data_IF_109547318860
#
_entry.id   IF_109547318860
#
_cell.length_a   1.000
_cell.length_b   1.000
_cell.length_c   1.000
_cell.angle_alpha   90.00
_cell.angle_beta   90.00
_cell.angle_gamma   90.00
#
_symmetry.space_group_name_H-M   'P 1'
#
loop_
_entity.id
_entity.type
_entity.pdbx_description
1 polymer ?
#
# COMPACT_ATOMS: atom_id res chain seq x y z
N UNK A 1 -45.04 41.82 -22.70
CA UNK A 1 -43.27 41.40 -22.41
C UNK A 1 -42.89 41.59 -21.09
N UNK A 2 -43.17 40.41 -20.75
CA UNK A 2 -42.55 39.39 -19.33
C UNK A 2 -43.55 38.38 -19.30
N UNK A 3 -43.13 37.09 -20.10
CA UNK A 3 -43.82 35.58 -20.10
C UNK A 3 -42.85 34.68 -18.78
N UNK A 4 -43.82 34.58 -18.05
CA UNK A 4 -43.79 33.78 -16.98
C UNK A 4 -43.17 32.49 -17.29
N UNK A 5 -41.78 31.98 -17.40
CA UNK A 5 -41.36 31.37 -17.60
C UNK A 5 -41.66 30.11 -16.75
N UNK A 6 -42.37 28.91 -16.61
CA UNK A 6 -42.61 28.07 -15.86
C UNK A 6 -41.72 27.19 -15.71
N UNK A 7 -41.07 26.94 -14.62
CA UNK A 7 -40.72 26.14 -13.88
C UNK A 7 -41.11 24.41 -14.30
N UNK A 8 -40.35 24.18 -15.46
CA UNK A 8 -40.24 22.72 -15.37
C UNK A 8 -39.67 21.94 -14.34
N UNK A 9 -40.62 21.74 -13.55
CA UNK A 9 -39.80 20.61 -12.55
C UNK A 9 -39.33 19.28 -13.44
N UNK A 10 -38.25 19.06 -13.65
CA UNK A 10 -37.70 17.78 -14.64
C UNK A 10 -37.75 16.57 -13.01
N UNK A 11 -37.62 15.61 -13.11
CA UNK A 11 -37.44 14.41 -12.09
C UNK A 11 -36.02 14.59 -12.03
N UNK A 12 -35.29 14.46 -10.94
CA UNK A 12 -34.05 14.55 -10.50
C UNK A 12 -33.09 13.07 -11.09
N UNK A 13 -32.43 13.65 -11.99
CA UNK A 13 -32.13 13.37 -12.75
C UNK A 13 -30.84 12.03 -12.59
N UNK A 14 -30.84 10.74 -12.52
CA UNK A 14 -30.27 9.40 -12.24
C UNK A 14 -29.07 9.53 -12.41
N UNK A 15 -27.95 9.77 -10.88
CA UNK A 15 -26.69 10.45 -10.80
C UNK A 15 -26.06 8.63 -11.34
N UNK A 16 -25.34 8.53 -12.62
CA UNK A 16 -24.99 7.41 -13.18
C UNK A 16 -23.14 7.58 -12.54
N UNK A 17 -22.45 6.67 -12.64
CA UNK A 17 -21.19 6.55 -12.92
C UNK A 17 -20.56 7.38 -14.13
N UNK A 18 -20.83 6.65 -15.06
CA UNK A 18 -20.51 7.77 -16.22
C UNK A 18 -20.79 9.56 -15.96
N UNK A 19 -21.53 9.71 -15.23
CA UNK A 19 -21.59 11.31 -15.37
C UNK A 19 -20.43 12.12 -14.33
N UNK A 20 -19.58 11.36 -13.96
CA UNK A 20 -18.52 11.66 -12.50
C UNK A 20 -17.51 12.13 -13.69
N UNK A 21 -17.43 13.85 -13.56
CA UNK A 21 -15.96 14.34 -14.05
C UNK A 21 -15.05 14.28 -13.41
N UNK A 22 -15.13 14.74 -11.95
CA UNK A 22 -13.64 14.87 -11.58
C UNK A 22 -14.27 14.74 -9.98
N UNK A 23 -12.89 14.37 -8.82
CA UNK A 23 -12.89 13.97 -8.06
C UNK A 23 -11.78 14.90 -7.24
N UNK A 24 -12.28 15.70 -5.82
CA UNK A 24 -11.03 16.32 -5.27
C UNK A 24 -11.48 15.67 -3.67
N UNK A 25 -10.51 15.64 -3.35
CA UNK A 25 -9.81 15.81 -1.76
C UNK A 25 -9.87 17.16 -1.02
N UNK A 26 -10.45 17.98 0.26
CA UNK A 26 -10.16 18.86 0.98
C UNK A 26 -9.76 18.70 2.02
N UNK A 27 -9.01 19.09 2.47
CA UNK A 27 -8.48 19.55 4.11
C UNK A 27 -8.00 17.92 4.68
N UNK A 28 -7.12 17.37 3.89
CA UNK A 28 -6.64 15.47 4.06
C UNK A 28 -6.24 16.01 4.64
N UNK A 29 -5.85 15.38 5.92
CA UNK A 29 -5.29 15.10 7.39
C UNK A 29 -4.73 13.78 7.84
N UNK A 30 -3.83 13.37 7.98
CA UNK A 30 -3.37 12.65 8.70
C UNK A 30 -2.89 12.70 9.63
N UNK A 31 -3.90 12.01 11.01
CA UNK A 31 -3.68 11.81 11.98
C UNK A 31 -3.41 10.43 12.47
N UNK A 32 -1.75 10.15 13.25
CA UNK A 32 -1.15 8.74 13.64
C UNK A 32 -2.11 8.45 14.60
N UNK A 33 -3.04 7.22 14.34
CA UNK A 33 -3.48 6.49 15.75
C UNK A 33 -2.28 6.22 16.51
N UNK A 34 -2.08 6.21 17.35
CA UNK A 34 -1.17 5.79 18.62
C UNK A 34 -2.11 4.91 18.71
N UNK A 35 -1.32 3.74 19.24
CA UNK A 35 -1.28 2.05 19.77
C UNK A 35 -2.47 2.02 20.76
N UNK A 36 -3.73 1.30 20.59
CA UNK A 36 -4.85 0.79 21.66
C UNK A 36 -5.84 1.55 21.51
N UNK A 37 -7.09 1.31 21.00
CA UNK A 37 -8.45 1.01 21.00
C UNK A 37 -8.80 0.60 19.92
N UNK A 38 -8.95 -1.46 20.10
CA UNK A 38 -10.22 -1.97 18.91
C UNK A 38 -11.82 -1.28 19.65
N UNK A 39 -12.75 -1.12 18.91
CA UNK A 39 -13.96 -0.69 19.52
C UNK A 39 -14.55 0.89 19.55
N UNK A 40 -15.08 1.70 18.91
CA UNK A 40 -15.81 2.57 19.46
C UNK A 40 -15.84 3.04 17.15
N UNK A 41 -17.63 2.73 16.72
CA UNK A 41 -17.87 3.59 15.97
C UNK A 41 -18.35 5.06 16.65
N UNK A 42 -17.75 5.95 16.62
CA UNK A 42 -18.01 7.63 17.56
C UNK A 42 -17.79 8.44 16.31
N UNK A 43 -18.42 9.38 15.75
CA UNK A 43 -18.64 10.71 15.56
C UNK A 43 -17.51 11.40 15.61
N UNK A 44 -17.37 12.63 14.71
CA UNK A 44 -16.66 13.97 14.43
C UNK A 44 -16.86 14.61 16.03
N UNK A 45 -16.26 15.37 17.00
CA UNK A 45 -16.06 16.25 17.17
C UNK A 45 -16.44 18.16 16.62
N UNK A 46 -16.97 18.90 16.78
CA UNK A 46 -17.13 20.45 16.60
C UNK A 46 -15.61 21.18 16.78
N UNK A 47 -15.32 21.83 15.12
CA UNK A 47 -14.63 22.82 14.85
C UNK A 47 -13.48 24.02 15.92
N UNK A 48 -12.74 24.28 15.62
CA UNK A 48 -12.18 25.96 15.15
C UNK A 48 -11.83 26.49 14.22
N UNK A 49 -11.69 26.83 13.81
CA UNK A 49 -11.49 27.96 13.06
C UNK A 49 -10.52 27.91 11.69
N UNK A 50 -11.14 28.61 10.51
CA UNK A 50 -10.42 28.92 9.48
C UNK A 50 -8.95 29.14 8.96
N UNK A 51 -8.90 29.04 7.63
CA UNK A 51 -8.71 29.60 6.18
C UNK A 51 -9.13 30.07 5.16
N UNK A 52 -9.71 31.46 4.82
CA UNK A 52 -10.48 31.35 3.67
C UNK A 52 -9.31 31.95 2.34
N UNK A 53 -9.79 31.50 1.28
CA UNK A 53 -9.36 32.13 -0.10
C UNK A 53 -7.85 31.09 -0.82
N UNK A 54 -7.71 31.23 -2.42
CA UNK A 54 -8.31 31.05 -3.53
C UNK A 54 -7.93 30.13 -4.31
N UNK A 55 -8.96 29.83 -5.36
CA UNK A 55 -8.21 29.00 -6.56
C UNK A 55 -7.75 30.24 -7.85
N UNK A 56 -6.61 29.82 -7.51
CA UNK A 56 -5.96 30.66 -8.76
C UNK A 56 -4.66 29.74 -8.70
N UNK A 57 -4.04 28.78 -10.10
CA UNK A 57 -2.98 28.05 -10.13
C UNK A 57 -1.76 28.76 -9.84
N UNK A 58 -0.87 27.97 -9.58
CA UNK A 58 0.88 28.00 -9.95
C UNK A 58 1.61 28.87 -9.67
N UNK A 59 3.03 28.35 -8.73
CA UNK A 59 3.98 29.14 -8.42
C UNK A 59 3.77 29.84 -7.29
N UNK A 60 4.27 29.41 -5.92
CA UNK A 60 4.75 30.61 -4.33
C UNK A 60 6.24 29.29 -4.20
N UNK A 61 6.70 29.79 -4.57
CA UNK A 61 8.27 29.14 -4.44
C UNK A 61 8.64 29.60 -2.63
N UNK A 62 8.01 30.14 -1.70
CA UNK A 62 7.64 30.27 -0.25
C UNK A 62 6.94 29.43 1.02
N UNK A 63 6.25 28.69 0.27
CA UNK A 63 5.74 27.92 0.84
C UNK A 63 6.64 26.54 1.05
N UNK A 64 7.05 26.35 0.19
CA UNK A 64 8.15 25.15 -0.25
C UNK A 64 9.10 25.61 0.86
N UNK A 65 10.09 26.51 0.95
CA UNK A 65 11.14 26.89 2.01
C UNK A 65 10.55 26.90 3.42
N UNK A 66 9.53 27.34 3.90
CA UNK A 66 8.81 26.93 5.41
C UNK A 66 8.99 25.86 5.91
N UNK A 67 8.42 24.73 4.78
CA UNK A 67 7.96 22.88 4.73
C UNK A 67 9.40 22.12 4.84
N UNK A 68 10.61 22.95 4.76
CA UNK A 68 11.69 22.01 4.85
C UNK A 68 12.71 22.58 5.78
N UNK A 69 11.86 23.68 6.63
CA UNK A 69 13.28 24.49 8.06
C UNK A 69 13.68 23.19 8.77
N UNK A 70 15.17 22.54 8.90
CA UNK A 70 15.80 22.00 9.79
C UNK A 70 15.67 21.73 11.27
N UNK A 71 14.83 21.36 11.56
CA UNK A 71 14.38 20.79 12.69
C UNK A 71 15.36 18.85 12.96
N UNK A 72 16.23 18.52 13.44
CA UNK A 72 17.03 17.50 13.10
C UNK A 72 16.14 15.94 14.06
N UNK A 73 15.05 16.44 15.29
CA UNK A 73 14.31 15.74 15.94
C UNK A 73 12.92 15.64 15.71
N UNK A 74 11.85 16.23 14.36
CA UNK A 74 10.62 16.51 14.25
C UNK A 74 10.90 16.40 13.07
N UNK A 75 11.04 15.25 12.16
CA UNK A 75 10.90 14.98 10.60
C UNK A 75 9.16 15.22 10.15
N UNK A 76 8.50 15.59 10.76
CA UNK A 76 6.79 15.64 10.66
C UNK A 76 6.34 17.52 10.55
N UNK A 77 6.90 18.05 9.59
CA UNK A 77 7.01 19.82 10.23
C UNK A 77 6.42 20.58 9.51
N UNK A 78 5.21 20.06 8.02
CA UNK A 78 4.02 20.58 7.99
C UNK A 78 3.31 19.61 6.96
N UNK A 79 2.55 19.02 7.37
CA UNK A 79 1.64 17.65 7.23
C UNK A 79 0.76 18.02 5.55
N UNK A 80 1.91 18.17 4.70
CA UNK A 80 2.04 18.05 3.26
C UNK A 80 2.08 16.21 3.01
N UNK A 81 0.74 15.60 1.62
CA UNK A 81 0.73 14.55 1.35
C UNK A 81 0.83 14.35 0.42
N UNK A 82 1.42 13.26 -0.28
CA UNK A 82 0.96 12.70 -1.51
C UNK A 82 0.07 11.59 -1.92
N UNK A 83 -0.90 12.13 -2.66
CA UNK A 83 -2.35 11.41 -2.69
C UNK A 83 -2.65 10.78 -4.19
N UNK A 84 -3.62 9.67 -4.24
CA UNK A 84 -3.86 9.02 -5.34
C UNK A 84 -5.28 8.35 -4.88
N UNK A 85 -6.33 8.58 -5.78
CA UNK A 85 -7.51 7.94 -5.96
C UNK A 85 -7.58 6.66 -6.36
N UNK A 86 -8.82 5.43 -5.91
CA UNK A 86 -9.53 4.53 -6.99
C UNK A 86 -10.10 4.82 -6.64
N UNK A 87 -10.84 4.44 -7.71
CA UNK A 87 -12.15 3.41 -7.80
C UNK A 87 -12.69 2.09 -8.13
N UNK A 88 -13.97 1.78 -7.12
CA UNK A 88 -14.06 0.42 -7.54
C UNK A 88 -16.18 0.23 -7.53
N UNK A 89 -16.18 -1.00 -8.08
CA UNK A 89 -17.62 -1.25 -8.35
C UNK A 89 -17.66 -2.58 -7.55
N UNK A 90 -18.62 -2.58 -6.85
CA UNK A 90 -19.19 -4.17 -6.10
C UNK A 90 -18.80 -3.86 -4.79
N UNK A 91 -18.34 -5.50 -4.29
CA UNK A 91 -18.36 -5.71 -2.91
C UNK A 91 -16.96 -4.55 -2.44
N UNK A 92 -16.03 -5.32 -1.27
CA UNK A 92 -15.05 -4.13 -0.58
C UNK A 92 -13.91 -4.51 -1.57
N UNK A 93 -13.68 -6.00 -1.64
CA UNK A 93 -12.62 -6.49 -2.56
C UNK A 93 -12.52 -6.51 -4.26
N UNK A 94 -13.49 -5.81 -5.07
CA UNK A 94 -13.58 -5.94 -6.12
C UNK A 94 -12.28 -4.15 -6.66
N UNK A 95 -12.14 -5.31 -7.67
CA UNK A 95 -10.42 -4.93 -8.54
C UNK A 95 -10.90 -3.14 -8.74
N UNK A 96 -9.71 -2.11 -8.80
CA UNK A 96 -10.36 -0.98 -9.32
C UNK A 96 -10.22 -0.75 -10.62
N UNK A 97 -12.00 -0.01 -11.13
CA UNK A 97 -11.91 0.23 -12.60
C UNK A 97 -10.60 1.39 -12.42
N UNK A 98 -10.80 2.30 -12.27
CA UNK A 98 -9.55 3.62 -12.11
C UNK A 98 -8.91 3.90 -10.96
N UNK A 99 -7.66 4.68 -11.41
CA UNK A 99 -6.55 5.26 -10.44
C UNK A 99 -6.12 6.57 -11.09
N UNK A 100 -6.03 6.83 -10.33
CA UNK A 100 -5.34 8.23 -10.64
C UNK A 100 -4.42 8.49 -10.39
N UNK A 101 -3.85 10.03 -10.93
CA UNK A 101 -2.73 10.23 -10.84
C UNK A 101 -2.20 10.34 -9.65
N UNK A 102 -1.19 10.43 -8.76
CA UNK A 102 -0.39 10.57 -8.11
C UNK A 102 -0.02 12.68 -8.03
N UNK A 103 -0.87 13.10 -7.34
CA UNK A 103 -0.99 14.40 -6.49
C UNK A 103 0.07 14.47 -5.32
N UNK A 104 1.24 15.38 -5.77
CA UNK A 104 2.52 15.15 -4.55
C UNK A 104 2.23 16.88 -3.52
N UNK A 105 2.62 16.50 -2.21
CA UNK A 105 3.33 17.58 -1.46
C UNK A 105 1.18 18.28 -1.54
N UNK A 106 0.40 17.99 -1.54
CA UNK A 106 -0.83 18.90 -1.17
C UNK A 106 -1.70 18.67 0.04
N UNK A 107 -2.83 18.89 0.50
CA UNK A 107 -3.62 18.61 0.91
C UNK A 107 -4.83 18.57 0.60
N UNK A 108 -5.15 19.14 -0.34
CA UNK A 108 -6.49 19.28 -1.53
C UNK A 108 -5.99 18.64 -2.65
N UNK A 109 -5.93 17.45 -2.57
CA UNK A 109 -5.67 16.74 -4.21
C UNK A 109 -6.85 17.10 -5.00
N UNK A 110 -6.66 17.24 -6.03
CA UNK A 110 -7.71 17.42 -7.46
C UNK A 110 -7.09 16.68 -8.11
N UNK A 111 -8.24 15.49 -8.84
CA UNK A 111 -7.47 14.96 -9.80
C UNK A 111 -8.28 15.27 -11.27
N UNK A 112 -7.48 14.39 -11.71
CA UNK A 112 -7.63 14.58 -13.43
C UNK A 112 -9.40 14.49 -13.73
N UNK A 113 -9.81 14.88 -15.36
CA UNK A 113 -11.02 14.71 -15.22
C UNK A 113 -11.06 12.90 -15.69
N UNK A 114 -11.84 12.49 -15.49
CA UNK A 114 -12.36 10.95 -15.98
C UNK A 114 -12.20 11.20 -17.64
N UNK A 115 -11.50 10.34 -18.43
CA UNK A 115 -11.90 10.44 -20.05
C UNK A 115 -13.05 10.21 -20.64
N UNK A 116 -13.72 10.91 -21.14
CA UNK A 116 -15.27 10.77 -22.14
C UNK A 116 -14.89 10.85 -23.28
N UNK A 117 -15.26 9.87 -23.99
CA UNK A 117 -16.04 8.78 -23.77
C UNK A 117 -16.05 7.57 -22.99
N UNK A 118 -16.67 7.14 -22.55
CA UNK A 118 -16.23 6.13 -20.88
C UNK A 118 -16.30 4.81 -21.32
N UNK A 119 -15.68 4.83 -23.02
CA UNK A 119 -15.57 3.50 -23.82
C UNK A 119 -14.81 2.60 -23.28
N UNK A 120 -13.69 3.03 -22.54
CA UNK A 120 -12.80 2.01 -21.55
C UNK A 120 -13.94 1.15 -20.24
N UNK A 121 -15.14 0.93 -19.95
CA UNK A 121 -15.76 0.81 -19.52
C UNK A 121 -16.99 0.05 -19.81
N UNK A 122 -17.85 -1.13 -19.03
CA UNK A 122 -18.92 -1.47 -19.05
C UNK A 122 -20.20 -0.63 -19.35
N UNK A 123 -21.25 -0.38 -19.94
CA UNK A 123 -22.28 0.52 -19.98
C UNK A 123 -22.82 0.30 -18.99
N UNK A 124 -23.23 -0.92 -18.10
CA UNK A 124 -24.01 -1.47 -17.12
C UNK A 124 -23.56 -1.03 -16.01
N UNK A 125 -21.78 -1.19 -15.84
CA UNK A 125 -21.19 -0.37 -14.74
C UNK A 125 -21.06 1.23 -14.57
N UNK A 126 -20.86 1.62 -16.15
CA UNK A 126 -20.75 2.80 -16.04
C UNK A 126 -22.22 3.86 -15.80
N UNK A 127 -23.40 2.49 -16.00
CA UNK A 127 -24.76 3.09 -15.26
C UNK A 127 -25.37 2.73 -13.80
N UNK A 128 -24.35 1.82 -13.46
CA UNK A 128 -24.65 2.30 -11.49
C UNK A 128 -24.15 3.69 -10.92
N UNK A 129 -24.97 3.73 -9.91
CA UNK A 129 -24.81 4.80 -8.74
C UNK A 129 -24.02 4.52 -7.89
N UNK A 130 -23.94 3.26 -7.37
CA UNK A 130 -23.10 2.84 -6.37
C UNK A 130 -21.12 3.03 -7.26
N UNK A 131 -20.62 3.28 -6.04
CA UNK A 131 -19.24 3.50 -6.32
C UNK A 131 -18.47 4.07 -5.14
N UNK A 132 -17.19 2.77 -5.08
CA UNK A 132 -16.75 2.22 -3.84
C UNK A 132 -15.69 3.72 -3.88
N UNK A 133 -14.84 4.79 -3.42
CA UNK A 133 -14.31 5.88 -3.88
C UNK A 133 -12.98 5.67 -2.31
N UNK A 134 -11.76 5.22 -2.53
CA UNK A 134 -10.79 5.02 -1.84
C UNK A 134 -9.91 6.33 -1.94
N UNK A 135 -9.25 6.90 -0.95
CA UNK A 135 -8.12 7.98 -0.61
C UNK A 135 -7.03 6.83 -0.33
N UNK A 136 -5.57 6.95 -0.96
CA UNK A 136 -4.42 6.76 -0.39
C UNK A 136 -3.67 7.82 -0.57
N UNK A 137 -2.78 7.89 0.94
CA UNK A 137 -1.70 9.23 0.92
C UNK A 137 -0.63 8.13 1.29
N UNK A 138 0.45 9.27 1.25
CA UNK A 138 1.60 9.09 2.17
C UNK A 138 2.11 10.37 2.29
N UNK A 139 3.48 10.18 3.33
CA UNK A 139 3.85 11.84 3.30
C UNK A 139 4.44 11.89 2.75
N UNK A 140 4.45 13.57 2.22
CA UNK A 140 5.54 13.60 0.69
C UNK A 140 7.16 13.90 1.39
N UNK A 141 7.56 13.16 0.59
CA UNK A 141 9.01 13.54 0.47
C UNK A 141 9.64 14.44 -0.51
N UNK A 142 10.48 14.89 -0.18
CA UNK A 142 11.71 16.08 -0.72
C UNK A 142 11.63 15.69 -2.63
N UNK A 143 11.94 14.62 -2.87
CA UNK A 143 11.78 13.96 -4.31
C UNK A 143 10.71 13.96 -4.90
N UNK A 144 9.66 13.48 -4.15
CA UNK A 144 8.26 13.13 -4.64
C UNK A 144 7.58 14.54 -5.83
N UNK A 145 8.16 15.61 -5.18
CA UNK A 145 8.14 16.67 -6.49
C UNK A 145 7.87 16.45 -7.95
N UNK A 146 8.73 15.76 -8.12
CA UNK A 146 9.00 15.69 -9.90
C UNK A 146 8.44 14.15 -10.19
N UNK A 147 7.93 13.22 -9.26
CA UNK A 147 7.53 12.02 -9.26
C UNK A 147 5.86 12.75 -9.69
N UNK A 148 5.64 12.11 -11.58
CA UNK A 148 4.17 12.05 -11.56
C UNK A 148 4.07 10.71 -11.86
N UNK A 149 2.57 10.41 -11.59
CA UNK A 149 2.14 9.14 -12.38
C UNK A 149 0.73 9.33 -13.18
N UNK A 150 1.15 8.96 -14.30
CA UNK A 150 -0.15 8.70 -15.45
C UNK A 150 -1.40 7.94 -14.76
N UNK A 151 -2.34 8.35 -15.19
CA UNK A 151 -4.27 7.91 -14.48
C UNK A 151 -4.09 6.42 -15.00
N UNK A 152 -3.87 5.59 -14.78
CA UNK A 152 -4.66 3.86 -15.14
C UNK A 152 -5.88 3.62 -15.58
N UNK A 153 -6.66 3.39 -16.49
CA UNK A 153 -7.73 3.05 -16.97
C UNK A 153 -8.19 1.58 -16.89
N UNK A 154 -9.63 0.72 -16.23
CA UNK A 154 -9.32 -0.63 -16.30
C UNK A 154 -9.13 -0.97 -15.02
N UNK A 155 -9.67 -2.35 -15.05
CA UNK A 155 -9.75 -3.28 -14.34
C UNK A 155 -8.00 -3.46 -13.98
N UNK A 156 -7.34 -2.91 -12.60
CA UNK A 156 -6.08 -3.26 -12.37
C UNK A 156 -6.43 -4.18 -10.98
N UNK A 157 -5.27 -5.54 -11.10
CA UNK A 157 -4.84 -5.85 -10.18
C UNK A 157 -3.66 -5.49 -9.62
N UNK A 158 -3.84 -4.38 -8.92
CA UNK A 158 -2.75 -3.81 -8.77
C UNK A 158 -2.08 -3.74 -6.93
N UNK A 159 -1.79 -4.34 -6.82
CA UNK A 159 -0.59 -4.96 -5.45
C UNK A 159 -0.35 -3.90 -5.29
N UNK A 160 -0.52 -2.94 -3.77
CA UNK A 160 0.00 -1.90 -3.26
C UNK A 160 1.66 -1.81 -3.59
N UNK A 161 2.01 -0.58 -4.34
CA UNK A 161 3.47 -0.17 -4.14
C UNK A 161 3.47 1.30 -3.65
N UNK A 162 5.08 0.92 -2.20
CA UNK A 162 5.17 2.27 -1.81
C UNK A 162 4.97 2.97 -0.93
N UNK A 163 4.83 2.09 -0.13
CA UNK A 163 4.40 2.93 1.30
C UNK A 163 3.54 3.79 1.67
N UNK A 164 2.12 3.84 0.46
CA UNK A 164 1.17 4.64 0.45
C UNK A 164 0.08 4.10 1.63
N UNK A 165 -0.61 4.74 2.55
CA UNK A 165 -1.44 3.73 3.06
C UNK A 165 -3.17 4.10 3.32
N UNK A 166 -4.38 3.58 3.06
CA UNK A 166 -5.75 4.03 2.58
C UNK A 166 -5.84 4.86 4.20
N UNK A 167 -6.37 6.11 3.55
CA UNK A 167 -6.86 7.03 4.16
C UNK A 167 -8.68 7.16 4.59
N UNK A 168 -9.10 7.18 3.63
CA UNK A 168 -10.58 7.52 3.75
C UNK A 168 -10.60 5.96 2.24
N UNK A 169 -12.00 5.90 3.01
CA UNK A 169 -12.72 4.65 2.10
C UNK A 169 -14.40 5.16 2.32
N UNK A 170 -14.91 5.61 0.71
CA UNK A 170 -16.10 6.18 0.88
C UNK A 170 -16.82 5.42 -0.09
N UNK A 171 -18.13 4.63 0.37
CA UNK A 171 -19.02 3.55 -0.07
C UNK A 171 -20.48 4.73 -0.67
N UNK A 172 -20.46 5.54 -1.71
CA UNK A 172 -21.10 6.35 -2.18
C UNK A 172 -22.64 5.86 -3.37
N UNK A 173 -23.41 5.93 -2.98
CA UNK A 173 -24.57 6.03 -3.72
C UNK A 173 -24.49 7.42 -4.16
N UNK A 174 -24.22 7.86 -5.22
CA UNK A 174 -24.41 9.55 -6.30
C UNK A 174 -25.90 9.49 -6.02
N UNK A 175 -26.30 8.95 -5.61
CA UNK A 175 -28.50 9.64 -5.58
C UNK A 175 -28.22 10.22 -4.84
N UNK A 176 -27.16 9.78 -3.39
CA UNK A 176 -27.50 10.46 -1.88
C UNK A 176 -26.76 11.55 -1.86
N UNK A 177 -26.08 11.95 -3.03
CA UNK A 177 -25.05 12.87 -2.81
C UNK A 177 -25.60 14.32 -2.81
N UNK A 178 -25.17 15.15 -1.98
CA UNK A 178 -26.18 16.89 -1.83
C UNK A 178 -25.13 17.88 -2.64
N UNK A 179 -25.94 18.33 -3.32
CA UNK A 179 -25.45 19.42 -4.42
C UNK A 179 -24.99 20.68 -3.19
N UNK A 180 -23.51 21.24 -3.67
CA UNK A 180 -23.06 22.16 -2.90
C UNK A 180 -22.88 23.15 -4.03
N UNK A 181 -22.72 23.05 -5.30
CA UNK A 181 -22.58 24.50 -6.32
C UNK A 181 -22.64 24.01 -7.42
N UNK A 182 -23.14 25.07 -8.90
CA UNK A 182 -22.64 24.72 -9.99
C UNK A 182 -21.28 25.17 -10.44
N UNK A 183 -20.64 25.91 -10.26
CA UNK A 183 -19.53 26.59 -10.35
C UNK A 183 -18.01 26.37 -9.51
N UNK A 184 -16.78 25.92 -9.66
CA UNK A 184 -15.97 26.25 -8.36
C UNK A 184 -15.68 27.29 -7.87
N UNK A 185 -16.26 28.47 -8.54
CA UNK A 185 -16.27 30.00 -7.84
C UNK A 185 -17.57 30.20 -6.78
N UNK A 186 -18.21 29.20 -6.72
CA UNK A 186 -19.37 29.77 -5.57
C UNK A 186 -19.47 28.90 -4.36
N UNK A 187 -17.73 27.94 -4.42
CA UNK A 187 -17.30 26.99 -3.24
C UNK A 187 -17.20 28.43 -2.15
N UNK A 188 -17.44 28.81 -1.77
CA UNK A 188 -17.28 29.77 -0.81
C UNK A 188 -16.89 29.20 0.53
N UNK A 189 -17.32 27.54 0.67
CA UNK A 189 -17.07 27.47 1.88
C UNK A 189 -16.15 26.62 2.74
N UNK A 190 -15.72 26.53 3.99
CA UNK A 190 -15.04 25.91 4.64
C UNK A 190 -15.62 24.36 4.93
N UNK A 191 -14.97 23.23 4.13
CA UNK A 191 -14.83 22.30 4.09
C UNK A 191 -14.90 21.44 5.66
N UNK A 192 -14.97 20.67 6.09
CA UNK A 192 -14.27 20.02 7.26
C UNK A 192 -13.18 19.13 6.62
N UNK A 193 -12.25 18.24 7.92
CA UNK A 193 -11.08 17.87 7.17
C UNK A 193 -11.67 16.62 6.53
N UNK A 194 -10.84 15.81 6.02
CA UNK A 194 -11.10 14.91 5.09
C UNK A 194 -12.52 14.45 4.37
N UNK A 195 -12.90 15.70 3.37
CA UNK A 195 -14.03 15.91 2.78
C UNK A 195 -13.13 15.38 1.42
N UNK A 196 -14.66 14.28 0.69
CA UNK A 196 -14.45 14.30 -0.32
C UNK A 196 -15.69 15.03 -1.44
N UNK A 197 -14.89 14.85 -2.69
CA UNK A 197 -16.01 16.17 -3.29
C UNK A 197 -16.11 15.34 -4.38
N UNK A 198 -17.40 15.07 -4.99
CA UNK A 198 -17.56 15.07 -6.58
C UNK A 198 -18.20 15.77 -7.59
N UNK A 199 -17.40 15.67 -8.90
CA UNK A 199 -17.33 16.54 -9.76
C UNK A 199 -18.74 15.83 -11.31
N UNK A 200 -19.68 16.34 -10.93
CA UNK A 200 -20.99 15.79 -11.50
C UNK A 200 -21.04 16.75 -13.28
N UNK A 201 -21.56 16.10 -14.37
CA UNK A 201 -21.82 17.10 -15.45
C UNK A 201 -22.78 18.49 -14.87
N UNK A 202 -23.33 18.20 -14.09
CA UNK A 202 -24.06 19.04 -13.15
C UNK A 202 -23.73 20.13 -12.32
N UNK A 203 -22.81 19.46 -11.16
CA UNK A 203 -22.19 20.44 -10.31
C UNK A 203 -21.12 19.90 -9.50
N UNK A 204 -20.97 20.20 -8.59
CA UNK A 204 -20.23 19.78 -7.61
C UNK A 204 -21.08 19.24 -6.21
N UNK A 205 -20.86 17.98 -5.49
CA UNK A 205 -21.73 17.09 -4.74
C UNK A 205 -20.68 16.31 -4.03
N UNK A 206 -21.43 16.57 -2.64
CA UNK A 206 -20.17 15.50 -1.24
C UNK A 206 -21.41 15.24 -0.53
N UNK A 207 -21.18 14.56 0.42
CA UNK A 207 -21.95 13.95 1.45
C UNK A 207 -22.97 14.68 2.07
N UNK A 208 -24.29 13.96 2.62
CA UNK A 208 -25.29 14.37 2.93
C UNK A 208 -25.25 15.77 4.54
N UNK A 209 -23.90 15.26 5.14
CA UNK A 209 -23.60 15.73 6.82
C UNK A 209 -22.57 16.91 6.47
N UNK A 210 -22.30 17.46 5.06
CA UNK A 210 -21.63 18.78 4.79
C UNK A 210 -22.31 20.22 4.63
N UNK A 211 -23.59 20.05 4.73
CA UNK A 211 -24.72 21.22 5.11
C UNK A 211 -23.91 22.51 5.78
N UNK A 212 -23.61 23.72 5.21
CA UNK A 212 -23.20 24.86 6.08
C UNK A 212 -24.30 24.92 6.73
N UNK A 213 -24.40 25.78 8.21
CA UNK A 213 -25.02 25.73 9.09
C UNK A 213 -25.81 27.57 8.88
N UNK A 214 -25.24 28.18 7.37
CA UNK A 214 -25.61 29.43 7.37
C UNK A 214 -26.90 29.38 6.44
N UNK A 215 -27.91 28.54 6.15
CA UNK A 215 -28.85 28.27 4.93
C UNK A 215 -30.21 28.19 6.19
N UNK A 216 -29.91 28.65 7.05
CA UNK A 216 -31.17 29.13 7.95
C UNK A 216 -32.07 30.06 7.76
N UNK A 217 -31.37 31.14 7.40
CA UNK A 217 -32.20 32.46 6.97
C UNK A 217 -32.69 33.15 5.87
N UNK A 218 -32.71 32.32 5.22
CA UNK A 218 -33.35 33.12 3.44
C UNK A 218 -34.23 32.14 3.11
N UNK A 219 -35.13 30.98 3.90
CA UNK A 219 -35.85 30.40 3.13
C UNK A 219 -37.28 30.20 4.08
N UNK A 220 -37.17 31.18 4.88
CA UNK A 220 -38.97 31.93 5.56
C UNK A 220 -39.23 33.01 5.73
N UNK A 221 -39.41 33.17 4.37
CA UNK A 221 -40.49 34.41 4.24
C UNK A 221 -41.57 33.53 3.18
N UNK A 222 -42.29 32.78 2.63
CA UNK A 222 -43.08 32.82 1.84
C UNK A 222 -44.60 31.92 2.92
N UNK A 223 -45.40 32.02 3.46
CA UNK A 223 -46.72 32.02 3.98
C UNK A 223 -47.45 32.83 3.66
N UNK A 224 -48.39 32.28 2.86
CA UNK A 224 -49.92 32.88 2.34
C UNK A 224 -50.30 33.02 4.39
N UNK A 225 -50.89 34.29 4.49
CA UNK A 225 -52.48 34.23 4.58
C UNK A 225 -53.08 35.23 4.46
N UNK A 226 -54.32 35.05 3.70
CA UNK A 226 -55.22 36.27 3.93
C UNK A 226 -56.16 36.74 4.78
N UNK A 227 -56.42 38.06 4.94
CA UNK A 227 -57.44 38.43 5.87
C UNK A 227 -58.21 40.32 5.09
N UNK A 228 -58.84 40.39 4.72
CA UNK A 228 -59.63 41.28 4.27
C UNK A 228 -60.31 42.25 6.15
N UNK A 229 -59.76 43.44 6.14
CA UNK A 229 -60.87 43.92 7.31
C UNK A 229 -60.57 45.17 7.46
N UNK A 230 -61.99 46.03 6.32
CA UNK A 230 -62.13 47.60 6.24
C UNK A 230 -60.94 48.45 7.23
N UNK A 231 -60.72 49.06 7.25
CA UNK A 231 -61.17 51.10 8.17
C UNK A 231 -60.28 51.69 7.23
N UNK A 232 -61.26 52.57 6.48
CA UNK A 232 -62.03 54.26 6.69
C UNK A 232 -61.45 55.55 6.00
N UNK A 233 -61.81 56.17 5.34
CA UNK A 233 -61.28 57.46 4.73
C UNK A 233 -60.12 58.05 4.73
N UNK A 234 -59.56 58.61 3.40
CA UNK A 234 -60.38 60.21 3.03
C UNK A 234 -60.54 60.21 1.62
N UNK A 235 -61.63 61.14 1.32
CA UNK A 235 -62.49 61.22 -0.07
C UNK A 235 -61.81 62.63 -0.36
N UNK A 236 -61.23 62.65 -2.35
CA UNK A 236 -61.38 63.18 -3.13
C UNK A 236 -62.04 63.26 -4.58
N UNK A 237 -63.24 62.63 -4.09
CA UNK A 237 -63.98 63.66 -5.88
C UNK A 237 -63.25 63.64 -6.81
N UNK A 238 -63.87 62.70 -8.00
CA UNK A 238 -63.76 63.22 -9.64
C UNK A 238 -63.06 62.82 -10.43
N UNK A 239 -63.15 61.18 -10.91
CA UNK A 239 -63.48 61.35 -12.37
C UNK A 239 -63.85 59.77 -12.41
N UNK A 240 -65.24 59.49 -12.85
CA UNK A 240 -65.76 58.17 -13.59
C UNK A 240 -64.87 58.25 -14.97
N UNK A 241 -63.64 57.51 -15.21
CA UNK A 241 -63.24 57.18 -16.46
C UNK A 241 -63.62 55.25 -16.47
N UNK A 242 -64.43 55.02 -16.78
CA UNK A 242 -64.89 53.74 -16.92
C UNK A 242 -63.80 53.18 -18.00
N UNK A 243 -63.12 52.47 -17.58
CA UNK A 243 -62.33 51.90 -18.39
C UNK A 243 -63.23 51.29 -19.72
N UNK A 244 -63.35 51.15 -20.89
CA UNK A 244 -63.72 50.82 -21.41
C UNK A 244 -63.47 49.19 -21.95
N UNK A 245 -64.15 48.84 -21.63
CA UNK A 245 -64.26 46.99 -21.64
C UNK A 245 -63.92 47.14 -23.24
N UNK A 246 -62.98 46.05 -23.51
CA UNK A 246 -62.07 45.79 -24.74
C UNK A 246 -62.91 46.13 -26.17
N UNK A 247 -62.77 47.46 -26.51
CA UNK A 247 -62.93 47.37 -28.51
C UNK A 247 -62.56 46.69 -29.14
N UNK A 248 -63.81 46.18 -29.75
CA UNK A 248 -64.32 45.29 -30.84
C UNK A 248 -62.99 44.76 -31.54
N UNK A 249 -62.12 45.48 -31.85
CA UNK A 249 -60.59 45.27 -32.22
C UNK A 249 -59.72 43.94 -31.58
N UNK A 250 -59.80 44.24 -30.41
CA UNK A 250 -59.04 43.48 -29.31
C UNK A 250 -59.43 42.35 -29.23
N UNK A 251 -60.91 42.23 -29.35
CA UNK A 251 -61.65 40.94 -29.31
C UNK A 251 -61.09 39.70 -30.84
N UNK A 252 -60.89 40.65 -31.52
CA UNK A 252 -60.73 40.01 -32.84
C UNK A 252 -59.49 39.48 -32.70
N UNK A 253 -58.61 40.52 -32.50
CA UNK A 253 -57.03 40.51 -32.22
C UNK A 253 -56.54 38.67 -31.25
N UNK A 254 -57.48 39.00 -30.36
CA UNK A 254 -57.26 37.85 -28.92
C UNK A 254 -57.65 36.55 -29.71
N UNK A 255 -58.70 36.77 -30.77
CA UNK A 255 -59.00 35.30 -31.60
C UNK A 255 -58.32 34.75 -32.42
N UNK A 256 -58.07 35.60 -33.02
CA UNK A 256 -56.84 35.64 -33.86
C UNK A 256 -55.47 34.68 -33.04
N UNK A 257 -55.11 35.41 -32.33
CA UNK A 257 -53.77 34.94 -31.66
C UNK A 257 -54.29 33.24 -30.94
N UNK A 258 -55.54 32.95 -30.09
CA UNK A 258 -56.27 32.17 -29.99
C UNK A 258 -56.16 30.74 -31.06
N UNK A 259 -56.11 31.38 -32.40
CA UNK A 259 -56.08 30.43 -33.52
C UNK A 259 -54.70 30.34 -33.81
N UNK A 260 -53.96 30.96 -33.80
CA UNK A 260 -52.54 30.92 -34.00
C UNK A 260 -51.54 30.00 -32.99
N UNK A 261 -51.99 30.38 -31.72
CA UNK A 261 -52.05 29.04 -30.86
C UNK A 261 -52.32 27.84 -30.82
N UNK A 262 -53.40 27.56 -30.77
CA UNK A 262 -54.29 26.37 -31.87
C UNK A 262 -53.37 25.72 -32.88
N UNK A 263 -53.02 26.61 -33.90
CA UNK A 263 -52.34 26.24 -34.85
C UNK A 263 -50.81 25.67 -34.72
N UNK A 264 -50.18 26.37 -33.77
CA UNK A 264 -48.69 25.91 -33.25
C UNK A 264 -49.02 25.15 -32.63
N UNK A 265 -49.85 24.24 -31.51
CA UNK A 265 -50.33 23.36 -30.88
C UNK A 265 -50.25 21.96 -31.91
N UNK A 266 -51.24 22.14 -32.62
CA UNK A 266 -51.32 21.31 -33.86
C UNK A 266 -50.17 21.13 -34.92
N UNK A 267 -49.18 21.68 -35.04
CA UNK A 267 -48.16 21.38 -35.75
C UNK A 267 -47.05 21.06 -34.85
N UNK A 268 -47.00 21.42 -33.38
CA UNK A 268 -46.15 21.04 -32.53
C UNK A 268 -47.01 19.03 -32.22
N UNK A 269 -47.84 19.14 -32.35
CA UNK A 269 -47.97 17.78 -32.05
C UNK A 269 -47.74 16.76 -33.77
N UNK A 270 -48.09 17.53 -34.46
CA UNK A 270 -47.91 16.79 -36.05
C UNK A 270 -46.18 16.82 -35.82
N UNK A 271 -45.17 17.12 -35.65
CA UNK A 271 -44.10 17.11 -35.47
C UNK A 271 -43.30 16.14 -34.47
N UNK A 272 -44.37 15.85 -33.14
CA UNK A 272 -44.09 14.79 -32.01
C UNK A 272 -44.22 13.67 -32.85
N UNK A 273 -45.74 13.78 -33.97
CA UNK A 273 -45.63 12.19 -34.35
C UNK A 273 -44.72 11.45 -35.45
N UNK A 274 -44.40 12.56 -36.45
CA UNK A 274 -43.67 12.85 -36.93
C UNK A 274 -41.76 12.19 -36.50
N UNK A 275 -41.57 12.66 -35.54
CA UNK A 275 -40.36 11.99 -34.86
C UNK A 275 -40.82 10.31 -34.61
N UNK A 276 -41.69 10.42 -33.70
CA UNK A 276 -41.97 9.67 -32.87
C UNK A 276 -41.95 7.88 -34.34
N UNK A 277 -42.70 8.70 -35.35
CA UNK A 277 -42.88 7.26 -36.52
C UNK A 277 -41.30 7.17 -37.35
N UNK A 278 -40.79 8.02 -37.42
CA UNK A 278 -39.09 8.54 -37.57
C UNK A 278 -37.93 7.59 -37.07
N UNK A 279 -38.59 7.42 -35.56
CA UNK A 279 -37.58 6.82 -34.12
C UNK A 279 -38.29 5.91 -34.64
N UNK A 280 -40.15 5.08 -34.64
CA UNK A 280 -40.35 3.86 -34.70
C UNK A 280 -39.14 2.78 -36.09
N UNK A 281 -39.85 3.43 -36.99
CA UNK A 281 -39.01 3.26 -38.23
C UNK A 281 -37.25 3.01 -37.87
N UNK A 282 -36.39 3.23 -37.54
CA UNK A 282 -35.01 2.69 -37.26
C UNK A 282 -35.02 2.39 -35.64
N UNK A 283 -36.19 1.83 -34.71
CA UNK A 283 -35.72 1.18 -33.45
C UNK A 283 -35.01 0.03 -33.82
N UNK A 284 -35.31 -0.87 -34.29
CA UNK A 284 -34.68 -1.81 -34.97
C UNK A 284 -33.18 -2.12 -35.46
N UNK A 285 -32.98 -0.79 -35.85
CA UNK A 285 -31.27 -0.57 -36.28
C UNK A 285 -30.81 -0.27 -35.26
N UNK A 286 -31.04 0.74 -34.35
CA UNK A 286 -30.38 0.41 -33.09
C UNK A 286 -30.67 -0.12 -31.88
N UNK A 287 -31.29 -1.47 -32.46
CA UNK A 287 -31.39 -2.41 -31.32
C UNK A 287 -30.53 -3.25 -31.92
N UNK A 288 -30.15 -3.41 -33.21
CA UNK A 288 -28.98 -4.13 -34.00
C UNK A 288 -27.59 -3.81 -33.79
N UNK A 289 -27.64 -2.64 -33.51
CA UNK A 289 -26.09 -1.71 -33.58
C UNK A 289 -25.57 -1.41 -31.97
N UNK A 290 -27.00 -2.21 -31.04
CA UNK A 290 -26.59 -1.95 -29.80
C UNK A 290 -25.99 -3.10 -29.06
N UNK A 291 -26.92 -4.22 -29.91
CA UNK A 291 -26.38 -5.78 -29.62
C UNK A 291 -25.08 -6.05 -30.49
N UNK A 292 -24.69 -5.74 -31.30
CA UNK A 292 -23.18 -5.43 -32.35
C UNK A 292 -22.03 -4.68 -31.49
N UNK A 293 -22.41 -3.60 -31.05
CA UNK A 293 -21.67 -3.06 -30.41
C UNK A 293 -21.17 -3.57 -28.73
N UNK A 294 -22.21 -4.57 -28.17
CA UNK A 294 -22.35 -5.06 -26.99
C UNK A 294 -21.56 -6.42 -27.10
N UNK A 295 -21.49 -6.79 -28.73
CA UNK A 295 -20.87 -8.11 -28.64
C UNK A 295 -19.35 -8.04 -29.01
N UNK A 296 -19.37 -6.39 -29.72
CA UNK A 296 -18.07 -6.34 -29.26
C UNK A 296 -17.17 -6.01 -28.38
N UNK A 297 -18.01 -5.23 -27.66
CA UNK A 297 -17.47 -4.80 -26.19
C UNK A 297 -16.95 -6.57 -25.69
N UNK A 298 -17.57 -7.22 -25.38
CA UNK A 298 -17.38 -8.74 -24.89
C UNK A 298 -16.16 -9.28 -25.57
N UNK A 299 -15.91 -9.64 -27.13
CA UNK A 299 -15.01 -10.22 -27.55
C UNK A 299 -13.86 -8.90 -26.77
N UNK A 300 -13.74 -8.04 -27.27
CA UNK A 300 -12.21 -7.08 -26.47
C UNK A 300 -11.81 -7.58 -25.20
N UNK A 301 -13.38 -7.75 -23.91
CA UNK A 301 -13.00 -7.99 -22.98
C UNK A 301 -12.01 -9.69 -22.66
N UNK A 302 -13.04 -10.80 -23.18
CA UNK A 302 -11.93 -12.11 -23.66
C UNK A 302 -11.23 -12.03 -23.92
N UNK A 303 -10.75 -10.81 -25.17
CA UNK A 303 -9.35 -11.05 -25.60
C UNK A 303 -7.96 -10.56 -25.24
N UNK A 304 -8.46 -9.68 -23.91
CA UNK A 304 -8.15 -9.12 -22.83
C UNK A 304 -7.45 -10.29 -21.87
N UNK A 305 -8.72 -10.32 -21.21
CA UNK A 305 -8.77 -11.74 -20.46
C UNK A 305 -7.42 -13.07 -20.82
N UNK A 306 -7.96 -13.47 -22.43
CA UNK A 306 -6.98 -14.73 -23.01
C UNK A 306 -5.72 -13.87 -22.59
N UNK A 307 -5.28 -12.97 -23.08
CA UNK A 307 -3.78 -11.98 -23.00
C UNK A 307 -2.85 -12.14 -21.36
N UNK A 308 -4.10 -11.80 -20.74
CA UNK A 308 -3.79 -11.51 -19.59
C UNK A 308 -3.70 -13.22 -19.06
N UNK A 309 -4.15 -14.39 -18.86
CA UNK A 309 -4.53 -15.80 -19.00
C UNK A 309 -2.47 -16.29 -18.89
N UNK A 310 -2.62 -16.16 -20.92
CA UNK A 310 -1.40 -15.93 -21.38
C UNK A 310 -0.06 -15.78 -20.42
N UNK A 311 -0.19 -14.55 -20.53
CA UNK A 311 0.95 -14.05 -19.36
C UNK A 311 0.95 -14.95 -17.73
N UNK A 312 0.20 -14.88 -17.27
CA UNK A 312 -0.09 -15.67 -15.92
C UNK A 312 0.94 -16.84 -16.46
N UNK A 313 0.32 -17.55 -17.37
CA UNK A 313 0.86 -18.99 -17.20
C UNK A 313 2.34 -18.81 -17.73
N UNK A 314 2.52 -17.90 -18.70
CA UNK A 314 3.78 -17.89 -18.76
C UNK A 314 4.59 -17.39 -17.68
N UNK A 315 4.48 -16.61 -16.62
CA UNK A 315 5.43 -16.11 -15.00
C UNK A 315 5.51 -17.64 -14.60
N UNK A 316 4.15 -18.49 -14.57
CA UNK A 316 4.37 -19.56 -13.52
C UNK A 316 5.52 -20.82 -14.44
N UNK A 317 5.35 -20.46 -16.08
CA UNK A 317 5.40 -21.27 -16.48
C UNK A 317 7.65 -21.38 -16.45
N UNK A 318 8.04 -19.63 -16.59
CA UNK A 318 9.26 -19.49 -15.83
C UNK A 318 9.61 -19.75 -14.48
N UNK A 319 8.29 -18.96 -13.79
CA UNK A 319 9.11 -19.70 -12.14
C UNK A 319 9.13 -21.03 -11.79
N UNK A 320 8.43 -22.09 -12.62
CA UNK A 320 9.05 -23.75 -12.71
C UNK A 320 10.39 -24.10 -13.28
N UNK A 321 10.67 -23.35 -14.43
CA UNK A 321 12.02 -23.43 -14.69
C UNK A 321 13.29 -23.15 -14.02
N UNK A 322 12.93 -22.37 -13.17
CA UNK A 322 14.04 -21.49 -12.42
C UNK A 322 14.06 -22.58 -11.24
N UNK A 323 13.04 -23.23 -10.82
CA UNK A 323 12.60 -23.90 -9.56
C UNK A 323 13.25 -25.39 -9.85
N UNK A 324 13.23 -25.82 -10.90
CA UNK A 324 13.73 -27.05 -11.54
C UNK A 324 15.59 -26.96 -11.72
N UNK A 325 16.11 -25.72 -12.57
CA UNK A 325 17.12 -25.72 -12.23
C UNK A 325 17.87 -25.33 -10.85
N UNK A 326 17.27 -24.58 -9.97
CA UNK A 326 17.76 -24.86 -8.31
C UNK A 326 18.04 -26.08 -7.62
N UNK A 327 16.49 -26.73 -8.23
CA UNK A 327 16.39 -28.41 -7.99
C UNK A 327 17.79 -29.28 -8.40
N UNK A 328 18.26 -29.26 -9.64
CA UNK A 328 19.06 -29.86 -10.31
C UNK A 328 20.50 -29.50 -9.63
N UNK A 329 20.34 -28.03 -9.62
CA UNK A 329 21.58 -27.92 -9.03
C UNK A 329 22.32 -28.32 -7.44
N UNK A 330 21.23 -28.03 -6.56
CA UNK A 330 20.87 -29.01 -5.33
C UNK A 330 21.04 -30.44 -5.60
N UNK A 331 21.00 -31.06 -6.85
CA UNK A 331 21.25 -32.28 -6.76
C UNK A 331 22.54 -32.77 -6.90
N UNK A 332 23.16 -31.88 -7.85
CA UNK A 332 24.68 -32.16 -8.18
C UNK A 332 25.37 -31.79 -6.73
N UNK A 333 25.55 -30.77 -5.96
CA UNK A 333 25.94 -30.15 -4.80
C UNK A 333 25.68 -30.96 -4.15
N UNK A 334 24.76 -31.89 -3.48
CA UNK A 334 24.37 -33.17 -2.52
C UNK A 334 24.76 -33.94 -3.26
N UNK A 335 25.28 -34.52 -4.54
CA UNK A 335 26.33 -35.81 -4.88
C UNK A 335 27.49 -35.49 -4.96
N UNK A 336 28.06 -33.83 -5.16
CA UNK A 336 29.46 -34.19 -4.97
C UNK A 336 29.74 -33.52 -3.17
N UNK A 337 28.47 -33.50 -2.10
CA UNK A 337 29.06 -33.51 -1.26
C UNK A 337 28.81 -34.62 -0.92
N UNK A 338 28.15 -35.72 -1.31
CA UNK A 338 28.70 -37.76 -0.84
C UNK A 338 29.64 -37.74 -1.62
N UNK A 339 30.20 -37.73 -2.08
CA UNK A 339 31.42 -37.93 -2.52
C UNK A 339 32.87 -37.31 -1.69
N UNK A 340 32.45 -36.23 -1.33
CA UNK A 340 33.52 -35.75 -0.23
C UNK A 340 33.58 -36.05 0.98
N UNK A 341 32.37 -36.56 1.06
CA UNK A 341 31.78 -37.20 2.78
C UNK A 341 32.69 -38.39 2.15
N UNK A 342 32.15 -39.67 1.39
CA UNK A 342 32.71 -40.91 1.11
C UNK A 342 34.48 -40.79 1.83
N UNK A 343 35.28 -39.93 0.60
CA UNK A 343 36.13 -39.52 0.49
C UNK A 343 36.89 -39.64 1.93
N UNK A 344 36.41 -38.30 2.53
CA UNK A 344 37.12 -37.86 4.10
C UNK A 344 36.82 -39.76 5.13
N UNK A 345 35.85 -40.08 4.99
CA UNK A 345 35.49 -41.47 5.73
C UNK A 345 36.56 -42.10 5.32
N UNK A 346 37.01 -42.90 4.60
CA UNK A 346 37.72 -43.20 3.31
C UNK A 346 39.37 -43.09 4.02
N UNK A 347 39.63 -41.65 4.04
CA UNK A 347 40.46 -40.82 4.47
C UNK A 347 41.12 -41.25 5.69
N UNK A 348 40.20 -41.21 7.02
CA UNK A 348 40.22 -41.46 8.42
C UNK A 348 39.90 -42.57 8.72
N UNK A 349 39.41 -43.56 7.53
CA UNK A 349 40.22 -45.01 8.30
C UNK A 349 40.86 -45.43 7.83
N UNK A 350 42.16 -44.95 6.66
CA UNK A 350 43.41 -45.20 6.71
C UNK A 350 44.17 -44.41 7.97
N UNK A 351 43.75 -43.01 8.00
CA UNK A 351 44.66 -42.49 9.55
C UNK A 351 44.07 -43.45 10.66
N UNK A 352 43.15 -43.81 10.93
CA UNK A 352 43.35 -44.97 11.69
C UNK A 352 44.00 -46.12 12.07
N UNK A 353 44.20 -46.87 11.02
CA UNK A 353 44.79 -47.55 10.60
C UNK A 353 46.34 -47.35 10.93
N UNK A 354 46.82 -45.97 10.54
CA UNK A 354 48.12 -45.67 10.85
C UNK A 354 48.15 -45.09 11.49
N UNK A 355 47.39 -44.93 12.73
CA UNK A 355 47.49 -44.52 14.36
C UNK A 355 47.32 -46.02 14.70
N UNK A 356 47.07 -46.87 14.67
CA UNK A 356 47.22 -48.21 15.42
C UNK A 356 48.41 -49.15 15.55
N UNK A 357 48.82 -48.53 14.11
CA UNK A 357 49.97 -49.28 13.68
C UNK A 357 51.40 -48.46 14.24
N UNK A 358 51.34 -46.80 14.62
CA UNK A 358 52.47 -46.02 15.29
C UNK A 358 52.04 -46.36 16.78
N UNK A 359 51.04 -46.98 17.14
CA UNK A 359 50.87 -47.31 18.85
C UNK A 359 51.44 -48.29 19.13
N UNK A 360 51.02 -49.74 18.02
CA UNK A 360 51.95 -50.89 18.03
C UNK A 360 53.56 -50.49 18.36
N UNK A 361 53.86 -50.10 17.25
CA UNK A 361 55.22 -49.36 17.04
C UNK A 361 55.60 -48.58 18.55
N UNK A 362 55.46 -47.70 18.60
CA UNK A 362 55.86 -46.98 19.92
C UNK A 362 56.03 -48.53 21.29
N UNK A 363 54.95 -49.10 21.24
CA UNK A 363 54.45 -50.14 22.63
C UNK A 363 55.68 -50.82 22.24
N UNK A 364 56.19 -51.48 21.19
CA UNK A 364 56.85 -52.43 20.81
C UNK A 364 58.86 -51.45 21.20
N UNK A 365 59.02 -50.30 20.57
CA UNK A 365 60.08 -49.65 20.72
C UNK A 365 60.72 -49.69 22.02
N UNK A 366 59.28 -49.31 23.21
CA UNK A 366 59.29 -48.85 24.83
C UNK A 366 59.93 -50.29 25.05
N UNK A 367 58.84 -51.04 25.02
CA UNK A 367 59.23 -52.47 25.26
C UNK A 367 60.47 -53.01 25.66
N UNK A 368 60.99 -53.06 24.23
CA UNK A 368 62.76 -53.16 23.60
C UNK A 368 63.82 -52.20 24.30
N UNK A 369 63.66 -51.14 24.52
CA UNK A 369 64.24 -49.91 25.43
C UNK A 369 63.88 -50.31 26.61
N UNK A 370 63.05 -50.71 27.06
CA UNK A 370 63.29 -50.80 28.49
C UNK A 370 63.73 -52.60 28.59
N UNK A 371 63.91 -53.56 27.67
CA UNK A 371 64.42 -54.72 28.26
C UNK A 371 65.66 -54.20 27.93
N UNK A 372 66.26 -53.33 26.87
CA UNK A 372 67.63 -52.99 26.83
C UNK A 372 68.35 -52.48 28.00
N UNK A 373 67.89 -51.39 28.65
CA UNK A 373 67.71 -50.94 30.03
C UNK A 373 68.01 -51.81 30.94
N UNK A 374 66.69 -52.72 31.42
CA UNK A 374 67.02 -54.03 32.51
C UNK A 374 68.38 -54.70 31.85
N UNK A 375 68.78 -54.95 30.82
CA UNK A 375 70.09 -55.65 30.84
C UNK A 375 71.07 -55.01 30.81
N UNK A 376 71.06 -53.75 30.59
CA UNK A 376 72.26 -52.54 31.13
C UNK A 376 72.56 -52.99 32.38
N UNK A 377 71.36 -52.27 33.37
CA UNK A 377 71.55 -52.33 34.44
C UNK A 377 71.89 -53.87 35.16
N UNK A 378 71.64 -55.22 34.62
CA UNK A 378 72.09 -56.39 34.73
C UNK A 378 73.55 -56.52 34.55
N UNK A 379 74.11 -56.26 33.41
CA UNK A 379 75.15 -56.22 33.19
C UNK A 379 76.32 -55.13 34.05
N UNK A 380 75.41 -54.21 34.44
CA UNK A 380 76.28 -53.09 35.27
C UNK A 380 75.77 -53.70 37.04
N UNK A 381 75.44 -54.46 37.28
CA UNK A 381 75.44 -55.28 38.68
C UNK A 381 75.93 -56.22 38.49
N UNK A 382 76.40 -56.33 37.38
CA UNK A 382 77.25 -57.94 37.11
C UNK A 382 78.85 -57.14 36.98
N UNK A 383 79.14 -56.31 36.41
CA UNK A 383 80.32 -55.50 36.71
C UNK A 383 80.96 -54.98 37.97
N UNK A 384 79.95 -54.46 38.75
CA UNK A 384 80.09 -53.66 40.10
C UNK A 384 78.96 -54.60 40.62
N UNK A 385 79.21 -55.54 41.59
CA UNK A 385 78.20 -56.04 42.39
C UNK A 385 78.82 -55.64 43.32
N UNK A 386 77.42 -55.08 44.06
CA UNK A 386 77.11 -54.31 45.57
C UNK A 386 76.38 -55.67 46.66
N UNK A 387 77.17 -56.52 47.20
CA UNK A 387 76.95 -56.74 48.00
C UNK A 387 76.70 -56.66 49.51
N UNK A 388 75.53 -57.19 50.21
CA UNK A 388 75.74 -56.90 51.57
C UNK A 388 76.78 -58.04 52.60
N UNK A 389 77.54 -57.22 53.32
CA UNK A 389 78.58 -57.68 54.36
C UNK A 389 77.76 -58.66 54.87
N UNK A 390 78.34 -59.64 55.23
CA UNK A 390 78.02 -60.85 56.29
C UNK A 390 77.80 -60.89 57.34
N UNK A 391 78.85 -59.51 58.07
CA UNK A 391 79.19 -59.46 59.36
C UNK A 391 77.95 -58.35 59.33
N UNK A 392 77.74 -57.34 58.83
CA UNK A 392 76.80 -56.03 59.66
C UNK A 392 76.08 -55.96 58.19
N UNK A 393 74.71 -56.01 58.37
CA UNK A 393 73.52 -55.63 57.68
C UNK A 393 73.43 -54.09 57.79
N UNK A 394 74.23 -53.20 57.79
CA UNK A 394 74.67 -51.74 57.56
C UNK A 394 76.19 -51.48 56.26
N UNK A 395 76.80 -52.73 55.97
CA UNK A 395 78.34 -52.26 55.23
C UNK A 395 78.11 -52.79 54.15
N UNK A 396 77.91 -52.32 52.92
CA UNK A 396 78.02 -52.89 51.28
C UNK A 396 79.54 -52.89 51.20
N UNK A 397 79.36 -53.86 50.16
CA UNK A 397 80.54 -54.24 49.35
C UNK A 397 80.38 -54.58 47.76
N UNK A 398 81.33 -53.52 47.46
CA UNK A 398 81.74 -53.31 45.58
C UNK A 398 82.75 -53.67 45.15
N UNK A 399 82.59 -55.16 44.40
CA UNK A 399 83.71 -55.72 43.98
C UNK A 399 84.45 -56.22 44.67
N UNK A 400 84.16 -56.58 46.14
CA UNK A 400 85.15 -57.63 46.87
C UNK A 400 85.47 -56.14 47.97
N UNK A 401 85.31 -55.18 47.55
CA UNK A 401 85.90 -54.02 49.03
C UNK A 401 84.46 -53.36 49.47
N UNK A 402 84.79 -53.22 50.87
CA UNK A 402 83.94 -52.49 52.11
C UNK A 402 83.98 -50.87 51.38
N UNK A 403 82.49 -50.27 51.18
CA UNK A 403 82.31 -49.44 51.51
C UNK A 403 82.56 -48.47 52.63
N UNK A 404 83.26 -47.25 52.61
CA UNK A 404 83.17 -46.55 53.98
C UNK A 404 82.28 -45.72 54.45
N UNK A 405 81.38 -46.55 55.33
CA UNK A 405 80.57 -45.48 56.24
C UNK A 405 80.76 -44.39 56.93
N UNK A 406 81.33 -43.08 55.65
CA UNK A 406 81.95 -41.85 56.70
C UNK A 406 83.01 -41.64 57.51
N UNK A 407 83.28 -42.86 58.04
CA UNK A 407 84.59 -42.64 59.16
C UNK A 407 85.58 -43.59 58.49
N UNK A 408 86.77 -42.49 58.31
CA UNK A 408 87.65 -43.21 57.34
C UNK A 408 89.23 -43.80 58.32
N UNK A 409 88.89 -43.67 59.78
CA UNK A 409 89.96 -43.83 60.71
C UNK A 409 90.43 -45.41 60.80
N UNK A 410 91.91 -45.42 60.47
CA UNK A 410 92.62 -46.61 60.69
C UNK A 410 91.93 -47.83 59.05
N UNK A 411 91.77 -47.39 58.02
CA UNK A 411 91.26 -47.83 57.06
C UNK A 411 92.53 -47.90 55.97
N UNK A 412 92.91 -48.58 55.14
CA UNK A 412 93.91 -48.37 53.69
C UNK A 412 93.37 -47.51 52.93
N UNK A 413 94.10 -46.61 53.06
CA UNK A 413 93.71 -45.25 51.96
C UNK A 413 93.89 -45.60 50.43
N UNK A 414 94.14 -46.92 50.11
CA UNK A 414 93.84 -47.61 48.80
C UNK A 414 93.54 -47.84 48.80
N UNK A 415 92.78 -48.73 49.57
CA UNK A 415 91.19 -49.37 49.30
C UNK A 415 90.09 -48.72 48.95
N UNK A 416 90.18 -47.59 50.59
CA UNK A 416 88.77 -46.45 50.54
C UNK A 416 89.38 -45.69 49.05
N UNK A 417 90.06 -45.39 48.16
CA UNK A 417 90.50 -44.73 47.02
C UNK A 417 90.04 -45.81 45.95
N UNK A 418 90.18 -47.01 45.85
CA UNK A 418 89.58 -48.13 45.02
C UNK A 418 87.90 -48.06 45.16
N UNK A 419 87.22 -48.54 46.67
CA UNK A 419 85.93 -48.38 46.77
C UNK A 419 84.97 -47.21 46.12
N UNK A 420 85.96 -45.70 46.43
CA UNK A 420 85.14 -45.09 46.10
C UNK A 420 85.36 -44.72 44.55
N UNK A 421 86.26 -45.16 44.10
CA UNK A 421 86.89 -45.04 42.82
C UNK A 421 85.74 -45.82 42.05
N UNK A 422 85.52 -46.74 42.34
CA UNK A 422 84.04 -47.77 41.62
C UNK A 422 83.02 -47.55 41.68
N UNK A 423 82.62 -46.60 42.94
CA UNK A 423 81.17 -45.75 43.23
C UNK A 423 81.33 -45.04 42.11
N UNK A 424 82.26 -44.27 41.87
CA UNK A 424 82.22 -43.12 40.94
C UNK A 424 82.25 -43.27 39.39
N UNK A 425 82.51 -44.29 39.21
CA UNK A 425 82.53 -45.12 37.82
C UNK A 425 81.22 -45.60 37.52
N UNK A 426 80.18 -45.70 38.58
CA UNK A 426 78.88 -46.03 38.59
C UNK A 426 77.96 -44.79 38.72
#
# INVERSE_FOLDING_TARGET
MAENSSKLVFPPRQKRIRHIRSIAGRNIAWKSIDAEDETLITTMPRSESANSLSLAAVEDSSLMKRAYQKNEHHLYSLGLLDAYATLHIGELDAPAFYKSEMIPNTINPTFRSLPYPMDWMDWHEAASSLVIMRLWTRHSIPESAGQHTEPVLGYSETEHYDGFQLLIEWQVDLNALTLIGKSSSDLHFSFPENTLLFELEDGFYSATDILPVNQHKRSSMLELDQKDTASIHSVHSNKTKVKRSCTFNHILKLNTVMDCIADTQQSSDQVRLSIEEVLGQQERGFCLKRELDQHRSKLVELEAQIIQQKRRLQIKREMLKTRQQLLENRTIDLAEAKIRCQSNMDDLQENEHVLEKNIKMRQTTFHSLNRRKKELIADLFSIYPIEQSYDDSQQFRIRGIYLPNSVYDGQNEELIATALGFTTHL
#
